data_IF_009161808075
#
_entry.id   IF_009161808075
#
_cell.length_a   1.000
_cell.length_b   1.000
_cell.length_c   1.000
_cell.angle_alpha   90.00
_cell.angle_beta   90.00
_cell.angle_gamma   90.00
#
_symmetry.space_group_name_H-M   'P 1'
#
loop_
_entity.id
_entity.type
_entity.pdbx_description
1 polymer ?
#
# COMPACT_ATOMS: atom_id res chain seq x y z
N UNK A 1 -17.88 2.40 11.34
CA UNK A 1 -16.76 3.76 12.43
C UNK A 1 -15.64 3.50 11.34
N UNK A 2 -15.47 4.99 11.34
CA UNK A 2 -14.16 5.29 9.97
C UNK A 2 -13.09 4.57 10.39
N UNK A 3 -12.00 3.91 9.97
CA UNK A 3 -10.66 3.77 10.95
C UNK A 3 -10.12 5.68 10.64
N UNK A 4 -8.82 5.32 11.99
CA UNK A 4 -9.17 6.83 12.11
C UNK A 4 -7.81 7.06 11.27
N UNK A 5 -7.08 8.17 10.47
CA UNK A 5 -5.74 8.36 9.68
C UNK A 5 -4.88 7.86 10.61
N UNK A 6 -4.48 8.04 12.05
CA UNK A 6 -3.67 7.40 12.41
C UNK A 6 -3.17 5.99 12.21
N UNK A 7 -4.50 4.79 12.08
CA UNK A 7 -3.97 3.81 12.03
C UNK A 7 -3.37 3.45 11.04
N UNK A 8 -2.37 2.50 11.22
CA UNK A 8 -1.42 1.61 9.78
C UNK A 8 -2.93 0.58 9.58
N UNK A 9 -2.79 0.31 7.72
CA UNK A 9 -3.71 -0.70 7.33
C UNK A 9 -2.37 -2.13 7.24
N UNK A 10 -2.92 -3.32 7.74
CA UNK A 10 -2.14 -4.37 8.02
C UNK A 10 -2.61 -5.00 6.86
N UNK A 11 -1.51 -5.62 6.75
CA UNK A 11 -1.73 -6.78 5.51
C UNK A 11 -1.02 -7.74 5.83
N UNK A 12 -1.64 -8.75 5.95
CA UNK A 12 -1.55 -10.35 5.95
C UNK A 12 -1.36 -11.16 5.13
N UNK A 13 -0.19 -12.10 4.65
CA UNK A 13 -0.70 -13.05 3.58
C UNK A 13 -1.78 -13.88 3.64
N UNK A 14 -2.43 -14.09 2.72
CA UNK A 14 -3.15 -15.82 3.07
C UNK A 14 -2.82 -16.58 2.58
N UNK A 15 -2.99 -17.55 3.40
CA UNK A 15 -2.46 -18.82 3.52
C UNK A 15 -1.36 -18.94 4.41
N UNK A 16 -0.63 -17.92 5.07
CA UNK A 16 0.39 -18.09 5.71
C UNK A 16 0.02 -17.60 7.66
N UNK A 17 -0.97 -18.16 7.61
CA UNK A 17 -1.92 -17.93 8.81
C UNK A 17 -0.70 -18.49 10.11
N UNK A 18 -0.49 -17.67 11.01
CA UNK A 18 -0.24 -17.78 12.33
C UNK A 18 1.10 -18.51 12.65
N UNK A 19 2.32 -18.39 10.94
CA UNK A 19 3.68 -18.38 11.01
C UNK A 19 4.46 -17.64 12.17
N UNK A 20 4.56 -18.08 12.87
CA UNK A 20 5.21 -17.36 14.17
C UNK A 20 6.90 -16.25 13.67
N UNK A 21 6.91 -16.73 12.33
CA UNK A 21 8.14 -16.51 11.68
C UNK A 21 8.24 -15.62 10.60
N UNK A 22 7.41 -14.11 10.80
CA UNK A 22 7.41 -13.58 9.73
C UNK A 22 7.90 -12.23 10.66
N UNK A 23 8.06 -11.30 10.08
CA UNK A 23 8.34 -9.66 10.54
C UNK A 23 7.40 -9.11 10.19
N UNK A 24 7.11 -7.96 10.79
CA UNK A 24 6.15 -6.91 10.25
C UNK A 24 7.45 -5.67 9.89
N UNK A 25 6.95 -5.10 8.83
CA UNK A 25 7.80 -3.98 8.16
C UNK A 25 6.64 -2.78 8.19
N UNK A 26 7.04 -1.24 8.05
CA UNK A 26 5.90 -0.36 8.51
C UNK A 26 6.33 0.60 6.73
N UNK A 27 5.77 0.95 5.79
CA UNK A 27 6.28 1.30 5.15
C UNK A 27 5.80 2.79 5.84
N UNK A 28 6.55 4.23 5.12
CA UNK A 28 5.45 5.43 5.09
C UNK A 28 5.96 6.30 3.62
N UNK A 29 5.10 7.19 3.16
CA UNK A 29 4.98 7.92 2.06
C UNK A 29 5.79 8.59 2.11
N UNK A 30 6.24 9.30 1.18
CA UNK A 30 6.25 11.05 0.11
C UNK A 30 6.64 10.89 -0.47
N UNK A 31 6.29 12.34 -1.42
CA UNK A 31 6.52 12.64 -2.72
C UNK A 31 6.96 13.81 -2.58
N UNK A 32 7.74 14.04 -3.94
CA UNK A 32 8.65 15.13 -4.24
C UNK A 32 8.64 15.79 -5.70
N UNK A 33 8.18 16.93 -6.20
CA UNK A 33 7.84 17.61 -7.33
C UNK A 33 6.86 16.71 -8.25
N UNK A 34 5.91 16.48 -7.70
CA UNK A 34 4.82 16.30 -8.47
C UNK A 34 4.26 16.78 -9.66
N UNK A 35 3.80 16.55 -10.68
CA UNK A 35 3.60 16.93 -11.29
C UNK A 35 2.16 17.78 -11.58
N UNK A 36 2.33 18.86 -11.80
CA UNK A 36 0.70 19.74 -11.69
C UNK A 36 0.21 19.42 -12.82
N UNK A 37 -1.30 18.66 -12.11
CA UNK A 37 -1.88 18.33 -13.23
C UNK A 37 -3.10 19.18 -13.46
N UNK A 38 -3.33 20.38 -12.17
CA UNK A 38 -4.65 21.37 -12.16
C UNK A 38 -4.30 22.76 -12.88
N UNK A 39 -5.20 23.39 -13.76
CA UNK A 39 -4.85 24.46 -14.35
C UNK A 39 -4.83 26.11 -12.95
N UNK A 40 -6.09 25.91 -12.22
CA UNK A 40 -5.87 26.88 -11.46
C UNK A 40 -5.48 26.50 -9.93
N UNK A 41 -4.93 25.29 -9.68
CA UNK A 41 -4.33 24.32 -7.97
C UNK A 41 -3.66 23.93 -8.54
N UNK A 42 -2.83 23.46 -6.89
CA UNK A 42 -2.26 22.43 -7.17
C UNK A 42 -2.59 21.02 -6.98
N UNK A 43 -2.25 20.06 -7.77
CA UNK A 43 -2.55 18.53 -7.54
C UNK A 43 -2.97 18.27 -6.02
N UNK A 44 -4.37 17.19 -5.93
CA UNK A 44 -4.40 16.38 -4.75
C UNK A 44 -4.20 15.32 -4.42
N UNK A 45 -2.69 15.01 -4.44
CA UNK A 45 -2.41 13.69 -4.28
C UNK A 45 -2.75 12.61 -3.31
N UNK A 46 -2.90 11.28 -3.75
CA UNK A 46 -3.41 10.05 -2.58
C UNK A 46 -2.60 8.94 -3.54
N UNK A 47 -2.33 7.94 -2.42
CA UNK A 47 -1.55 6.90 -2.56
C UNK A 47 -2.26 5.59 -2.76
N UNK A 48 -2.21 4.86 -3.58
CA UNK A 48 -2.78 3.82 -3.47
C UNK A 48 -2.05 2.16 -3.52
N UNK A 49 -1.48 1.61 -2.35
CA UNK A 49 -0.97 0.70 -2.52
C UNK A 49 -1.54 -0.83 -3.00
N UNK A 50 -1.09 -1.71 -3.71
CA UNK A 50 -0.63 -2.96 -4.23
C UNK A 50 0.46 -3.70 -3.99
N UNK A 51 -0.30 -5.26 -3.72
CA UNK A 51 0.47 -6.19 -3.55
C UNK A 51 0.38 -7.26 -4.38
N UNK A 52 1.29 -7.60 -5.09
CA UNK A 52 1.63 -8.55 -6.09
C UNK A 52 1.45 -10.02 -5.79
N UNK A 53 0.66 -10.72 -6.50
CA UNK A 53 0.82 -12.24 -5.76
C UNK A 53 0.69 -12.89 -7.41
N UNK A 54 2.00 -14.05 -7.11
CA UNK A 54 2.09 -14.93 -8.17
C UNK A 54 1.76 -16.10 -7.99
N UNK A 55 0.71 -17.36 -8.46
CA UNK A 55 0.79 -18.00 -8.24
C UNK A 55 0.82 -19.24 -9.61
N UNK A 56 0.42 -20.41 -9.39
CA UNK A 56 0.35 -21.39 -10.23
C UNK A 56 -1.06 -21.89 -10.64
N UNK A 57 -2.30 -21.91 -11.36
CA UNK A 57 -3.60 -22.04 -11.13
C UNK A 57 -3.21 -23.65 -11.50
N UNK A 58 -4.30 -24.10 -11.51
CA UNK A 58 -4.79 -25.75 -11.75
C UNK A 58 -4.20 -26.30 -13.21
N UNK A 59 -3.66 -25.38 -14.28
CA UNK A 59 -3.23 -25.70 -15.84
C UNK A 59 -1.84 -25.84 -15.26
N UNK A 60 -1.14 -25.07 -14.41
CA UNK A 60 0.25 -24.98 -14.71
C UNK A 60 0.74 -23.31 -15.23
N UNK A 61 -0.04 -22.75 -15.07
CA UNK A 61 0.09 -21.32 -15.41
C UNK A 61 -0.24 -20.36 -14.53
N UNK A 62 1.75 -19.49 -14.86
CA UNK A 62 1.95 -18.48 -14.01
C UNK A 62 0.40 -17.02 -13.95
N UNK A 63 0.08 -17.15 -12.80
CA UNK A 63 -1.16 -16.64 -12.62
C UNK A 63 -0.65 -15.64 -11.78
N UNK A 64 -0.97 -13.49 -12.02
CA UNK A 64 -0.38 -12.70 -11.35
C UNK A 64 -1.77 -11.92 -10.63
N UNK A 65 -2.15 -11.76 -9.62
CA UNK A 65 -3.18 -11.26 -9.28
C UNK A 65 -2.45 -9.90 -8.23
N UNK A 66 -3.03 -8.55 -8.58
CA UNK A 66 -2.95 -7.17 -7.54
C UNK A 66 -3.77 -7.64 -6.53
N UNK A 67 -3.40 -7.33 -5.42
CA UNK A 67 -4.33 -6.90 -4.31
C UNK A 67 -4.31 -5.57 -3.34
N UNK A 68 -5.21 -4.98 -3.61
CA UNK A 68 -4.94 -3.95 -3.16
C UNK A 68 -4.60 -3.23 -1.31
N UNK A 69 -4.13 -3.43 -1.14
CA UNK A 69 -3.25 -3.02 0.37
C UNK A 69 -4.23 -1.87 1.26
N UNK A 70 -4.18 -1.22 0.65
CA UNK A 70 -4.87 0.51 1.08
C UNK A 70 -4.71 1.67 -0.09
N UNK A 71 -4.97 2.53 0.71
CA UNK A 71 -4.88 4.36 0.19
C UNK A 71 -4.21 4.91 0.95
N UNK A 72 -3.78 6.13 1.31
CA UNK A 72 -3.12 7.12 2.03
C UNK A 72 -4.68 7.73 2.02
N UNK A 73 -4.68 8.78 3.15
CA UNK A 73 -5.30 10.08 2.89
C UNK A 73 -5.23 10.99 1.55
N UNK A 74 -6.16 12.01 1.28
CA UNK A 74 -6.01 12.82 0.19
C UNK A 74 -5.24 14.69 1.03
N UNK A 75 -3.80 14.47 0.25
CA UNK A 75 -3.69 15.55 0.95
C UNK A 75 -3.69 16.67 -0.66
N UNK A 76 -5.01 18.12 -0.21
CA UNK A 76 -5.03 18.71 -0.89
C UNK A 76 -3.95 20.01 -1.34
N UNK A 77 -3.79 20.59 -2.38
CA UNK A 77 -3.30 21.24 -3.06
C UNK A 77 -1.36 21.17 -2.88
N UNK A 78 -0.90 20.31 -3.07
CA UNK A 78 0.69 19.80 -2.33
C UNK A 78 1.34 19.04 -3.82
N UNK A 79 2.38 19.47 -3.82
CA UNK A 79 3.12 18.58 -4.97
C UNK A 79 4.09 18.13 -4.46
N UNK A 80 4.81 18.15 -2.99
CA UNK A 80 5.15 17.55 -1.99
C UNK A 80 4.71 17.06 -0.88
N UNK A 81 4.02 16.18 -0.98
CA UNK A 81 3.18 15.50 -0.04
C UNK A 81 3.74 14.77 1.18
N UNK A 82 3.75 14.75 2.30
CA UNK A 82 3.87 13.47 3.69
C UNK A 82 2.90 13.03 3.93
N UNK A 83 2.81 11.72 3.62
CA UNK A 83 1.49 10.74 4.20
C UNK A 83 1.76 10.52 5.61
N UNK A 84 0.95 10.71 6.45
CA UNK A 84 0.57 10.36 7.80
C UNK A 84 0.37 8.70 8.08
N UNK A 85 -0.98 8.07 6.62
CA UNK A 85 -1.08 6.87 6.97
C UNK A 85 -0.17 6.28 6.60
N UNK A 86 0.54 4.90 7.14
CA UNK A 86 1.61 3.90 7.23
C UNK A 86 0.52 2.92 7.00
N UNK A 87 1.42 1.83 6.14
CA UNK A 87 1.15 0.63 6.07
C UNK A 87 1.92 -0.52 6.59
N UNK A 88 1.32 -1.29 7.39
CA UNK A 88 2.41 -2.96 8.20
C UNK A 88 2.03 -3.60 7.26
N UNK A 89 2.93 -4.31 6.71
CA UNK A 89 3.09 -5.66 5.65
C UNK A 89 3.68 -6.84 6.58
N UNK A 90 3.32 -8.15 6.65
CA UNK A 90 4.18 -9.07 7.03
C UNK A 90 4.92 -9.15 5.85
N UNK A 91 6.28 -10.07 6.11
CA UNK A 91 7.40 -9.82 5.47
C UNK A 91 8.09 -11.39 5.80
N UNK A 92 7.87 -12.07 4.86
CA UNK A 92 9.13 -13.58 5.01
C UNK A 92 10.00 -13.54 4.36
N UNK A 93 10.99 -13.79 4.58
CA UNK A 93 12.56 -13.51 3.75
C UNK A 93 12.43 -14.82 2.50
N UNK A 94 11.72 -15.58 2.72
CA UNK A 94 12.15 -16.85 2.12
C UNK A 94 10.75 -17.39 1.38
N UNK A 95 9.86 -16.29 0.96
CA UNK A 95 9.14 -16.61 0.55
C UNK A 95 9.14 -16.39 -1.41
#
# INVERSE_FOLDING_TARGET
MSKSAYEPDCYHYPNYGNSQLCSKIELRFSCKDLPNMDTLSKSDPKLFVFLEQVTIDSSGQTVSTWMKVGSTEKIDNNLNPTFLKSFIIDYYFEM
#
